data_IF_762579862253
#
_entry.id   IF_762579862253
#
_cell.length_a   1.000
_cell.length_b   1.000
_cell.length_c   1.000
_cell.angle_alpha   90.00
_cell.angle_beta   90.00
_cell.angle_gamma   90.00
#
_symmetry.space_group_name_H-M   'P 1'
#
loop_
_entity.id
_entity.type
_entity.pdbx_description
1 polymer ?
#
# COMPACT_ATOMS: atom_id res chain seq x y z
N UNK A 1 -8.41 14.12 4.29
CA UNK A 1 -9.79 14.14 3.64
C UNK A 1 -9.86 12.38 2.82
N UNK A 2 -11.14 11.84 2.87
CA UNK A 2 -11.43 10.62 2.50
C UNK A 2 -11.34 10.80 0.54
N UNK A 3 -10.96 9.96 0.09
CA UNK A 3 -10.46 9.62 -1.10
C UNK A 3 -11.82 9.13 -2.00
N UNK A 4 -12.93 10.07 -1.96
CA UNK A 4 -14.21 9.24 -2.55
C UNK A 4 -14.30 9.20 -3.84
N UNK A 5 -13.51 10.59 -4.43
CA UNK A 5 -13.63 10.45 -5.95
C UNK A 5 -12.48 9.71 -6.62
N UNK A 6 -11.73 9.64 -5.51
CA UNK A 6 -10.76 8.11 -6.51
C UNK A 6 -11.52 6.76 -6.17
N UNK A 7 -12.07 6.55 -5.23
CA UNK A 7 -12.53 5.29 -4.58
C UNK A 7 -14.08 5.07 -5.45
N UNK A 8 -14.60 6.63 -6.05
CA UNK A 8 -15.51 5.62 -7.22
C UNK A 8 -14.74 5.66 -8.59
N UNK A 9 -14.27 6.11 -8.88
CA UNK A 9 -13.21 6.35 -10.24
C UNK A 9 -12.33 5.01 -10.33
N UNK A 10 -11.87 4.22 -9.22
CA UNK A 10 -11.03 3.33 -9.36
C UNK A 10 -12.41 1.98 -9.41
N UNK A 11 -13.06 1.91 -9.07
CA UNK A 11 -14.07 0.88 -8.78
C UNK A 11 -14.66 -0.14 -10.05
N UNK A 12 -14.77 0.55 -10.94
CA UNK A 12 -14.59 -0.80 -12.27
C UNK A 12 -13.46 -1.59 -12.27
N UNK A 13 -12.27 -1.45 -11.57
CA UNK A 13 -10.95 -2.28 -11.86
C UNK A 13 -10.38 -2.82 -10.69
N UNK A 14 -10.93 -2.27 -10.03
CA UNK A 14 -10.54 -2.69 -8.67
C UNK A 14 -11.01 -4.09 -8.42
N UNK A 15 -9.98 -5.11 -7.92
CA UNK A 15 -10.52 -6.07 -7.31
C UNK A 15 -10.60 -6.31 -6.11
N UNK A 16 -9.97 -5.93 -5.15
CA UNK A 16 -10.09 -5.30 -3.57
C UNK A 16 -9.72 -4.15 -3.35
N UNK A 17 -10.13 -2.94 -2.35
CA UNK A 17 -9.74 -2.23 -2.00
C UNK A 17 -10.11 -1.51 -0.33
N UNK A 18 -9.20 -0.73 0.12
CA UNK A 18 -9.69 -0.53 2.18
C UNK A 18 -8.78 0.92 1.96
N UNK A 19 -9.47 1.14 2.98
CA UNK A 19 -8.67 2.63 2.91
C UNK A 19 -7.98 2.45 4.35
N UNK A 20 -6.69 2.87 4.24
CA UNK A 20 -5.83 2.98 5.63
C UNK A 20 -5.77 3.96 6.62
N UNK A 21 -5.96 3.22 7.71
CA UNK A 21 -6.59 3.88 8.93
C UNK A 21 -5.68 2.97 10.00
N UNK A 22 -4.94 2.08 10.08
CA UNK A 22 -4.10 1.33 11.00
C UNK A 22 -2.33 1.23 10.39
N UNK A 23 -2.49 1.37 9.40
CA UNK A 23 -1.42 0.99 8.96
C UNK A 23 -1.57 0.71 7.76
N UNK A 24 -0.11 0.70 6.24
CA UNK A 24 -0.49 0.36 5.19
C UNK A 24 -0.03 -1.54 5.32
N UNK A 25 0.68 -1.99 6.17
CA UNK A 25 1.06 -3.18 6.13
C UNK A 25 0.02 -4.30 6.76
N UNK A 26 -0.93 -3.56 7.82
CA UNK A 26 -2.12 -4.19 8.52
C UNK A 26 -3.12 -4.12 7.71
N UNK A 27 -3.64 -3.15 6.81
CA UNK A 27 -4.84 -3.04 6.03
C UNK A 27 -4.78 -4.00 4.80
N UNK A 28 -3.97 -3.89 4.12
CA UNK A 28 -2.86 -4.50 3.17
C UNK A 28 -3.52 -5.82 3.49
N UNK A 29 -2.79 -6.72 4.41
CA UNK A 29 -2.52 -7.78 5.07
C UNK A 29 -4.09 -8.29 5.71
N UNK A 30 -5.12 -7.46 5.85
CA UNK A 30 -6.55 -7.85 5.82
C UNK A 30 -7.23 -8.31 4.37
N UNK A 31 -6.89 -7.24 3.35
CA UNK A 31 -7.05 -8.28 1.59
C UNK A 31 -6.65 -8.95 1.66
N UNK A 32 -5.18 -9.24 2.31
CA UNK A 32 -4.40 -10.55 1.99
C UNK A 32 -5.13 -12.03 1.98
N UNK A 33 -5.69 -11.35 3.53
CA UNK A 33 -5.79 -12.85 4.16
C UNK A 33 -7.47 -13.25 3.50
N UNK A 34 -8.53 -12.33 3.83
CA UNK A 34 -9.73 -12.40 2.76
C UNK A 34 -9.70 -12.72 1.75
N UNK A 35 -8.46 -12.63 1.04
CA UNK A 35 -8.31 -13.28 -0.61
C UNK A 35 -7.42 -14.42 -0.67
N UNK A 36 -7.00 -14.83 0.60
CA UNK A 36 -5.87 -16.07 0.02
C UNK A 36 -4.79 -15.98 -0.49
N UNK A 37 -4.33 -14.59 -0.73
CA UNK A 37 -3.44 -14.20 -1.20
C UNK A 37 -2.26 -14.02 -0.65
N UNK A 38 -0.95 -13.71 -1.13
CA UNK A 38 0.40 -13.09 -1.09
C UNK A 38 0.73 -11.83 -1.59
N UNK A 39 1.44 -10.64 -1.24
CA UNK A 39 2.11 -9.84 -1.82
C UNK A 39 3.78 -9.21 -2.11
N UNK A 40 4.45 -8.71 -2.77
CA UNK A 40 5.48 -8.02 -2.49
C UNK A 40 5.55 -6.61 -2.97
N UNK A 41 5.88 -5.61 -1.86
CA UNK A 41 5.51 -4.23 -1.72
C UNK A 41 7.08 -3.90 -1.65
N UNK A 42 7.44 -2.36 -2.31
CA UNK A 42 8.43 -1.93 -2.40
C UNK A 42 8.70 -0.27 -1.61
N UNK A 43 9.70 -0.62 -0.56
CA UNK A 43 9.59 0.86 0.24
C UNK A 43 10.21 1.76 -0.61
N UNK A 44 10.44 2.04 -1.72
CA UNK A 44 10.99 3.01 -2.66
C UNK A 44 9.78 2.86 -3.76
N UNK A 45 9.16 2.81 -3.58
CA UNK A 45 8.00 2.93 -4.86
C UNK A 45 6.86 3.38 -3.83
N UNK A 46 6.66 3.67 -2.44
CA UNK A 46 5.51 3.96 -1.36
C UNK A 46 5.48 5.70 -1.36
N UNK A 47 4.50 5.98 -1.90
CA UNK A 47 4.31 7.29 -1.79
C UNK A 47 4.79 7.86 -0.69
N UNK A 48 5.46 9.06 -0.54
CA UNK A 48 5.65 10.19 0.70
C UNK A 48 6.36 11.31 0.33
N UNK A 49 6.05 11.90 1.39
CA UNK A 49 6.38 13.84 1.10
C UNK A 49 7.79 13.85 1.30
N UNK A 50 8.73 14.12 0.42
CA UNK A 50 10.24 14.32 0.42
C UNK A 50 10.73 15.29 1.24
N UNK A 51 9.96 16.17 2.40
CA UNK A 51 10.08 16.49 3.82
C UNK A 51 10.13 15.17 5.07
N UNK A 52 9.27 14.61 4.93
CA UNK A 52 8.86 13.14 5.52
C UNK A 52 10.78 12.08 5.40
N UNK A 53 11.44 11.80 4.27
CA UNK A 53 12.44 11.60 3.58
C UNK A 53 13.44 11.94 4.20
N UNK A 54 13.96 13.63 4.42
CA UNK A 54 14.67 13.88 5.08
C UNK A 54 14.83 14.08 6.53
N UNK A 55 13.46 14.46 7.13
CA UNK A 55 12.97 14.42 8.83
C UNK A 55 13.02 13.00 9.35
N UNK A 56 12.90 11.97 8.71
CA UNK A 56 12.69 10.92 9.56
C UNK A 56 13.60 10.11 9.63
N UNK A 57 14.73 9.38 10.53
CA UNK A 57 15.59 8.25 10.05
C UNK A 57 14.65 6.68 9.11
N UNK A 58 15.01 6.27 8.76
CA UNK A 58 14.43 5.48 7.79
C UNK A 58 13.36 4.38 8.84
N UNK A 59 14.10 3.92 10.44
CA UNK A 59 12.82 2.93 11.23
C UNK A 59 11.66 3.77 11.38
N UNK A 60 12.16 5.12 11.83
CA UNK A 60 10.91 6.24 12.17
C UNK A 60 9.43 6.37 10.80
N UNK A 61 10.24 6.34 9.59
CA UNK A 61 9.47 6.32 8.55
C UNK A 61 8.82 4.91 7.91
N UNK A 62 9.29 3.50 8.34
CA UNK A 62 8.86 3.01 8.26
C UNK A 62 7.88 2.23 9.92
N UNK A 63 7.94 3.07 10.51
CA UNK A 63 6.30 2.93 11.56
C UNK A 63 5.47 4.12 11.02
N UNK A 64 5.79 5.11 10.59
CA UNK A 64 4.60 5.77 10.07
C UNK A 64 4.25 5.35 8.99
N UNK A 65 4.85 4.84 8.09
CA UNK A 65 4.18 4.79 6.66
C UNK A 65 3.73 2.74 6.61
N UNK A 66 3.83 2.01 7.30
CA UNK A 66 3.33 0.65 7.49
C UNK A 66 2.60 0.47 8.68
N UNK A 67 2.84 1.59 9.81
CA UNK A 67 2.10 0.90 10.90
C UNK A 67 1.51 2.07 11.57
N UNK A 68 1.53 3.61 11.13
CA UNK A 68 1.16 4.54 11.08
C UNK A 68 -0.67 4.89 10.15
N UNK A 69 -1.24 5.53 10.66
CA UNK A 69 -2.35 4.97 10.36
C UNK A 69 -3.57 6.72 9.81
N UNK A 70 -2.74 8.02 10.38
CA UNK A 70 -3.65 9.01 10.13
C UNK A 70 -3.94 9.44 8.84
N UNK A 71 -3.16 8.42 7.51
CA UNK A 71 -3.57 9.72 6.31
C UNK A 71 -4.85 9.30 5.38
N UNK A 72 -5.27 8.27 5.95
CA UNK A 72 -6.50 8.34 5.23
C UNK A 72 -6.68 7.59 3.46
N UNK A 73 -5.32 7.16 3.10
CA UNK A 73 -5.19 6.92 1.86
C UNK A 73 -5.95 5.92 1.56
N UNK A 74 -5.84 5.77 0.19
CA UNK A 74 -6.70 4.40 -0.62
C UNK A 74 -5.74 3.28 -1.11
N UNK A 75 -6.10 2.08 -0.48
CA UNK A 75 -5.09 0.81 -1.06
C UNK A 75 -6.06 0.12 -1.88
N UNK A 76 -5.48 -0.58 -3.04
CA UNK A 76 -6.45 -1.08 -4.01
C UNK A 76 -5.55 -2.68 -4.34
N UNK A 77 -6.28 -3.34 -4.68
CA UNK A 77 -5.48 -4.69 -6.36
C UNK A 77 -6.29 -4.40 -7.53
N UNK A 78 -5.43 -4.15 -8.41
CA UNK A 78 -5.77 -3.98 -10.04
C UNK A 78 -5.20 -5.25 -11.10
N UNK A 79 -5.81 -5.59 -11.63
CA UNK A 79 -5.25 -6.54 -13.17
C UNK A 79 -4.10 -5.98 -13.68
N UNK A 80 -3.06 -6.26 -14.14
CA UNK A 80 -2.06 -5.27 -14.60
C UNK A 80 -2.34 -4.45 -16.22
N UNK A 81 -3.31 -5.47 -16.47
CA UNK A 81 -4.23 -4.83 -18.02
C UNK A 81 -5.04 -3.83 -18.03
N UNK A 82 -5.36 -3.50 -16.48
CA UNK A 82 -5.80 -1.99 -16.59
C UNK A 82 -4.91 -0.61 -15.57
N UNK A 83 -3.88 -0.87 -15.89
CA UNK A 83 -3.02 -0.04 -15.74
C UNK A 83 -3.55 1.49 -16.42
N UNK A 84 -3.72 1.61 -17.46
CA UNK A 84 -3.78 2.86 -18.31
C UNK A 84 -4.80 3.21 -17.94
N UNK A 85 -5.79 2.31 -17.45
CA UNK A 85 -7.21 2.86 -16.74
C UNK A 85 -7.51 3.29 -15.59
N UNK A 86 -6.39 2.98 -14.34
CA UNK A 86 -6.44 3.12 -13.29
C UNK A 86 -5.57 4.96 -13.64
N UNK A 87 -4.57 4.90 -14.19
CA UNK A 87 -3.71 6.04 -14.38
C UNK A 87 -4.37 7.37 -15.16
N UNK A 88 -5.48 6.70 -16.07
CA UNK A 88 -6.93 7.96 -16.54
C UNK A 88 -7.68 7.96 -14.86
N UNK A 89 -8.12 7.10 -14.47
CA UNK A 89 -8.61 7.72 -13.39
C UNK A 89 -8.47 8.38 -11.76
N UNK A 90 -6.84 8.57 -11.65
CA UNK A 90 -5.88 9.00 -10.93
C UNK A 90 -6.42 9.89 -11.22
N UNK A 91 -6.14 10.80 -12.90
CA UNK A 91 -6.04 11.88 -13.29
C UNK A 91 -7.06 12.84 -13.00
N UNK A 92 -8.48 11.96 -13.39
CA UNK A 92 -9.90 12.40 -13.54
C UNK A 92 -10.23 12.96 -12.21
N UNK A 93 -9.76 12.40 -11.22
CA UNK A 93 -9.92 12.53 -9.90
C UNK A 93 -8.80 13.40 -8.96
N UNK A 94 -7.98 14.25 -9.97
CA UNK A 94 -7.22 14.53 -9.04
C UNK A 94 -6.27 14.01 -8.02
N UNK A 95 -6.39 12.88 -7.71
CA UNK A 95 -5.68 12.32 -7.04
C UNK A 95 -4.29 11.55 -7.38
N UNK A 96 -2.83 11.48 -6.99
CA UNK A 96 -2.23 10.94 -7.25
C UNK A 96 -2.18 9.41 -7.13
N UNK A 97 -1.68 8.39 -8.28
CA UNK A 97 -1.73 6.97 -7.61
C UNK A 97 -0.38 6.49 -7.51
N UNK A 98 -0.01 5.52 -6.96
CA UNK A 98 1.33 4.78 -7.17
C UNK A 98 1.39 3.18 -7.05
N UNK A 99 1.81 2.85 -8.00
CA UNK A 99 2.02 1.71 -7.90
C UNK A 99 3.19 0.60 -7.21
N UNK A 100 2.84 0.09 -6.22
CA UNK A 100 3.60 -0.08 -4.93
C UNK A 100 4.44 -1.23 -4.82
N UNK A 101 3.69 -2.99 -5.89
CA UNK A 101 3.58 -4.00 -5.27
C UNK A 101 2.63 -4.42 -6.45
N UNK A 102 2.90 -5.83 -6.37
CA UNK A 102 1.93 -6.89 -6.97
C UNK A 102 1.43 -8.15 -6.24
N UNK A 103 0.59 -8.44 -5.99
CA UNK A 103 0.25 -9.56 -5.62
C UNK A 103 1.42 -10.82 -5.95
N UNK A 104 1.11 -11.72 -5.31
CA UNK A 104 1.56 -13.36 -5.39
C UNK A 104 0.91 -14.41 -4.82
N UNK A 105 1.16 -15.82 -5.11
CA UNK A 105 0.37 -16.85 -4.53
C UNK A 105 1.61 -17.76 -3.07
N UNK A 106 1.93 -16.43 -2.42
CA UNK A 106 3.13 -16.73 -1.22
C UNK A 106 2.17 -16.90 -0.20
N UNK A 107 1.18 -16.00 0.06
CA UNK A 107 0.09 -16.34 1.47
C UNK A 107 0.44 -15.31 2.27
N UNK A 108 1.81 -14.16 2.06
CA UNK A 108 2.26 -13.52 2.95
C UNK A 108 2.47 -12.34 2.32
N UNK A 109 2.56 -11.23 3.37
CA UNK A 109 2.87 -9.80 2.12
C UNK A 109 4.85 -9.96 2.64
N UNK A 110 5.14 -9.45 1.57
CA UNK A 110 7.03 -8.99 2.08
C UNK A 110 6.97 -7.51 1.35
N UNK A 111 7.84 -7.22 2.53
CA UNK A 111 8.52 -5.68 2.32
C UNK A 111 9.86 -5.56 1.70
N UNK A 112 10.03 -5.41 0.82
CA UNK A 112 11.30 -5.15 -0.47
C UNK A 112 12.17 -3.72 0.04
N UNK A 113 13.37 -3.91 -0.30
CA UNK A 113 14.13 -2.80 -0.56
C UNK A 113 14.41 -2.43 -1.74
N UNK A 114 15.13 -1.26 -2.31
CA UNK A 114 15.59 -1.08 -3.57
C UNK A 114 15.83 -2.10 -4.34
N UNK A 115 16.96 -3.18 -3.96
CA UNK A 115 17.98 -3.81 -4.01
C UNK A 115 16.97 -5.31 -4.25
N UNK A 116 15.39 -5.54 -3.99
CA UNK A 116 14.79 -6.70 -3.96
C UNK A 116 14.57 -7.65 -2.93
N UNK A 117 15.33 -7.05 -1.15
CA UNK A 117 16.27 -7.68 -0.27
C UNK A 117 14.58 -7.10 0.60
N UNK A 118 13.93 -8.69 1.34
CA UNK A 118 13.33 -8.28 2.23
C UNK A 118 13.70 -8.06 3.45
N UNK A 119 12.92 -6.93 3.52
CA UNK A 119 13.26 -5.80 5.13
C UNK A 119 12.79 -7.08 6.31
N UNK A 120 13.26 -7.36 7.06
CA UNK A 120 12.56 -7.16 8.58
C UNK A 120 12.32 -6.56 9.12
N UNK A 121 10.72 -6.04 9.67
CA UNK A 121 10.25 -5.15 10.65
C UNK A 121 10.36 -6.23 12.30
N UNK A 122 11.19 -5.62 13.02
CA UNK A 122 11.47 -6.26 14.04
C UNK A 122 11.18 -4.80 14.68
N UNK A 123 10.12 -4.28 14.48
CA UNK A 123 9.71 -3.36 15.55
C UNK A 123 8.23 -2.67 15.46
N UNK A 124 7.75 -3.14 14.49
CA UNK A 124 6.27 -2.57 13.21
C UNK A 124 5.56 -4.31 14.79
N UNK A 125 4.96 -4.09 15.99
CA UNK A 125 4.26 -4.46 16.52
C UNK A 125 2.68 -5.38 15.51
N UNK A 126 3.17 -6.06 14.93
CA UNK A 126 2.01 -6.91 13.95
C UNK A 126 2.64 -8.13 13.98
N UNK A 127 2.09 -9.34 15.20
CA UNK A 127 2.10 -10.19 15.27
C UNK A 127 0.56 -10.49 15.67
N UNK A 128 -0.17 -9.72 14.23
CA UNK A 128 -1.94 -10.59 14.52
C UNK A 128 -1.62 -11.97 13.62
N UNK A 129 -0.91 -12.41 13.63
CA UNK A 129 -0.85 -13.77 13.12
C UNK A 129 -0.27 -14.70 13.65
N UNK A 130 -0.31 -14.94 14.87
CA UNK A 130 0.44 -15.55 16.44
C UNK A 130 -0.96 -15.92 17.35
#
# INVERSE_FOLDING_TARGET
MPRVALSGAILPFAHAALDVSDGLAQDLGHILNASGVGAEIWTERLPTLPALKTALTAEQWFACTLAGGDDYELVFTAPASYREAVSAAAERSATPVARIGKINGTGRLKILDSDGREIKLTHLGFDHFG
#
